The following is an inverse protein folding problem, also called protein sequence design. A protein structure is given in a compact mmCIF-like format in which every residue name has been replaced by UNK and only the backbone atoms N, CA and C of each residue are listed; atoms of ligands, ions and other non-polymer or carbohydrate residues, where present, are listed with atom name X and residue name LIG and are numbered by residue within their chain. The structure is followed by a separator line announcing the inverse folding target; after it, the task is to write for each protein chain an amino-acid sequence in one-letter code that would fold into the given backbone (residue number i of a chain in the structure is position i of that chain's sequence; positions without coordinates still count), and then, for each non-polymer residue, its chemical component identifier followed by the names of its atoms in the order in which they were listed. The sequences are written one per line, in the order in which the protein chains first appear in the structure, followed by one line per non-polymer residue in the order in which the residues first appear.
data_IF_944139099008
#
_entry.id   IF_944139099008
#
_cell.length_a   1.000
_cell.length_b   1.000
_cell.length_c   1.000
_cell.angle_alpha   90.00
_cell.angle_beta   90.00
_cell.angle_gamma   90.00
#
_symmetry.space_group_name_H-M   'P 1'
#
loop_
_entity.id
_entity.type
_entity.pdbx_description
1 polymer ?
#
# COMPACT_ATOMS: atom_id res chain seq x y z
N UNK A 1 23.84 55.21 -37.63
CA UNK A 1 22.31 55.12 -37.25
C UNK A 1 22.44 53.77 -37.70
N UNK A 2 22.13 52.67 -36.92
CA UNK A 2 21.17 52.16 -35.86
C UNK A 2 19.79 51.61 -36.37
N UNK A 3 19.34 50.52 -36.34
CA UNK A 3 18.42 49.60 -36.27
C UNK A 3 18.35 48.19 -35.18
N UNK A 4 18.12 48.63 -33.87
CA UNK A 4 17.79 47.28 -32.87
C UNK A 4 16.92 46.00 -33.29
N UNK A 5 17.21 44.82 -33.28
CA UNK A 5 16.64 43.73 -33.46
C UNK A 5 16.04 43.96 -31.87
N UNK A 6 14.50 44.57 -31.80
CA UNK A 6 13.48 44.27 -30.97
C UNK A 6 12.87 42.85 -30.70
N UNK A 7 13.81 42.05 -29.94
CA UNK A 7 12.76 40.59 -29.50
C UNK A 7 12.37 41.37 -28.61
N UNK A 8 10.79 40.83 -28.78
CA UNK A 8 9.85 41.80 -27.62
C UNK A 8 9.64 40.84 -26.46
N UNK A 9 10.66 41.30 -25.34
CA UNK A 9 10.42 41.33 -24.47
C UNK A 9 9.53 41.99 -24.24
N UNK A 10 8.47 41.01 -23.91
CA UNK A 10 7.03 42.04 -23.14
C UNK A 10 5.88 41.58 -24.26
N UNK A 11 5.97 40.70 -24.88
CA UNK A 11 4.20 40.01 -24.89
C UNK A 11 3.32 40.06 -23.70
N UNK A 12 3.17 40.72 -23.00
CA UNK A 12 2.13 40.46 -21.98
C UNK A 12 1.16 39.10 -21.75
N UNK A 13 1.98 38.34 -21.22
CA UNK A 13 1.78 37.03 -21.10
C UNK A 13 0.33 36.65 -20.97
N UNK A 14 -0.74 36.47 -21.58
CA UNK A 14 -2.56 36.65 -21.01
C UNK A 14 -2.37 35.42 -19.91
N UNK A 15 -2.98 35.90 -19.39
CA UNK A 15 -3.96 35.29 -17.59
C UNK A 15 -4.59 33.76 -17.85
N UNK A 16 -4.73 33.62 -19.27
CA UNK A 16 -5.13 32.27 -19.85
C UNK A 16 -3.31 31.43 -19.71
N UNK A 17 -2.67 32.20 -20.92
CA UNK A 17 -0.89 31.41 -21.04
C UNK A 17 -0.56 31.43 -19.52
N UNK A 18 -0.87 32.15 -18.72
CA UNK A 18 0.36 31.83 -17.10
C UNK A 18 -1.04 30.70 -16.45
N UNK A 19 -2.13 30.41 -16.87
CA UNK A 19 -2.76 29.25 -15.70
C UNK A 19 -2.65 28.04 -16.68
N UNK A 20 -2.56 28.26 -17.76
CA UNK A 20 -1.95 26.99 -18.70
C UNK A 20 -0.74 26.45 -18.33
N UNK A 21 0.31 27.26 -18.42
CA UNK A 21 1.44 26.98 -17.67
C UNK A 21 1.56 26.63 -16.25
N UNK A 22 1.03 27.33 -15.47
CA UNK A 22 0.56 26.49 -13.79
C UNK A 22 0.33 25.30 -13.91
N UNK A 23 -0.91 25.03 -14.55
CA UNK A 23 -1.48 23.94 -14.62
C UNK A 23 -0.67 23.09 -15.28
N UNK A 24 0.08 23.21 -16.18
CA UNK A 24 1.19 21.91 -17.19
C UNK A 24 2.63 21.75 -15.47
N UNK A 25 3.05 22.68 -15.05
CA UNK A 25 3.59 22.42 -13.42
C UNK A 25 3.25 21.97 -12.89
N UNK A 26 2.03 21.81 -12.46
CA UNK A 26 1.49 20.96 -11.26
C UNK A 26 1.19 20.01 -11.97
N UNK A 27 0.53 19.55 -12.91
CA UNK A 27 0.55 18.53 -13.96
C UNK A 27 1.98 17.42 -13.86
N UNK A 28 3.57 17.94 -14.04
CA UNK A 28 4.43 17.47 -13.72
C UNK A 28 4.98 17.31 -12.33
N UNK A 29 4.60 18.29 -11.25
CA UNK A 29 4.90 17.64 -9.93
C UNK A 29 4.08 17.05 -9.93
N UNK A 30 2.69 16.25 -9.84
CA UNK A 30 2.21 15.22 -9.60
C UNK A 30 2.61 14.23 -10.55
N UNK A 31 2.81 13.83 -11.25
CA UNK A 31 3.50 12.72 -11.98
C UNK A 31 4.74 12.30 -11.48
N UNK A 32 6.08 13.23 -11.03
CA UNK A 32 6.86 13.33 -10.18
C UNK A 32 6.97 12.67 -8.64
N UNK A 33 5.87 12.83 -8.23
CA UNK A 33 5.14 12.33 -6.40
C UNK A 33 5.01 10.80 -6.79
N UNK A 34 4.33 10.81 -7.72
CA UNK A 34 3.65 9.55 -8.30
C UNK A 34 5.00 8.76 -8.59
N UNK A 35 5.79 8.86 -9.65
CA UNK A 35 6.97 8.23 -9.33
C UNK A 35 8.17 7.81 -8.57
N UNK A 36 8.24 8.88 -7.44
CA UNK A 36 8.64 8.69 -6.25
C UNK A 36 7.93 7.33 -5.49
N UNK A 37 6.81 7.91 -5.13
CA UNK A 37 5.50 6.91 -4.59
C UNK A 37 6.21 5.85 -4.96
N UNK A 38 6.08 5.31 -6.58
CA UNK A 38 6.23 3.96 -7.61
C UNK A 38 7.72 3.46 -6.62
N UNK A 39 8.59 3.79 -7.22
CA UNK A 39 9.89 3.95 -6.57
C UNK A 39 10.26 3.56 -5.22
N UNK A 40 9.14 4.06 -4.10
CA UNK A 40 9.28 3.67 -2.36
C UNK A 40 8.60 2.76 -2.05
N UNK A 41 7.68 2.02 -3.38
CA UNK A 41 6.68 0.94 -3.08
C UNK A 41 7.37 0.02 -3.59
N UNK A 42 7.79 0.06 -4.96
CA UNK A 42 8.85 -0.57 -5.48
C UNK A 42 9.78 -1.41 -4.64
N UNK A 43 10.69 -0.50 -4.11
CA UNK A 43 11.66 -0.76 -2.79
C UNK A 43 11.23 -0.85 -1.77
N UNK A 44 10.17 -1.36 -1.10
CA UNK A 44 9.71 -1.70 -0.21
C UNK A 44 8.90 -3.04 -0.45
N UNK A 45 8.29 -3.38 -1.76
CA UNK A 45 8.01 -4.82 -1.86
C UNK A 45 9.26 -5.73 -1.90
N UNK A 46 10.40 -4.70 -2.71
CA UNK A 46 11.43 -5.50 -2.98
C UNK A 46 11.90 -6.16 -1.51
N UNK A 47 11.56 -5.22 -0.34
CA UNK A 47 12.54 -5.62 0.92
C UNK A 47 11.82 -6.00 1.43
N UNK A 48 10.62 -6.50 1.57
CA UNK A 48 9.22 -7.00 2.28
C UNK A 48 9.73 -8.77 1.49
N UNK A 49 10.15 -8.54 0.22
CA UNK A 49 10.05 -10.10 -0.80
C UNK A 49 10.76 -11.02 -0.64
N UNK A 50 12.12 -10.00 -0.15
CA UNK A 50 13.74 -10.50 0.28
C UNK A 50 13.96 -10.79 1.93
N UNK A 51 13.23 -10.19 2.75
CA UNK A 51 13.13 -10.49 4.05
C UNK A 51 11.79 -11.60 3.98
N UNK A 52 10.84 -11.88 3.56
CA UNK A 52 10.02 -12.74 3.64
C UNK A 52 10.29 -13.92 2.66
N UNK A 53 11.01 -14.22 1.69
CA UNK A 53 11.78 -15.08 1.04
C UNK A 53 12.71 -15.98 2.21
N UNK A 54 13.62 -14.66 2.28
CA UNK A 54 15.05 -15.08 3.57
C UNK A 54 14.32 -16.12 4.96
N UNK A 55 13.24 -15.88 5.04
CA UNK A 55 12.22 -16.38 6.56
C UNK A 55 11.75 -17.38 6.27
N UNK A 56 11.11 -17.29 5.29
CA UNK A 56 10.69 -18.64 4.75
C UNK A 56 11.25 -19.87 4.46
N UNK A 57 12.76 -19.67 3.92
CA UNK A 57 13.33 -20.32 3.48
C UNK A 57 14.57 -20.96 5.04
N UNK A 58 14.65 -20.21 5.88
CA UNK A 58 15.33 -20.13 7.40
C UNK A 58 13.91 -20.92 7.95
N UNK A 59 12.88 -20.96 7.90
CA UNK A 59 11.61 -21.31 8.76
C UNK A 59 11.50 -23.03 8.11
N UNK A 60 11.71 -23.36 6.97
CA UNK A 60 11.82 -24.60 6.19
C UNK A 60 12.95 -25.35 6.61
N UNK A 61 14.51 -24.50 6.82
CA UNK A 61 15.34 -25.22 6.79
C UNK A 61 15.34 -25.59 8.28
N UNK A 62 14.98 -24.83 9.38
CA UNK A 62 14.54 -25.21 10.61
C UNK A 62 13.77 -26.42 11.09
N UNK A 63 12.17 -26.53 10.18
CA UNK A 63 11.97 -27.57 10.41
C UNK A 63 12.28 -28.44 10.10
N UNK A 64 13.22 -28.67 8.65
CA UNK A 64 13.89 -30.26 8.18
C UNK A 64 14.99 -30.44 9.38
N UNK A 65 15.67 -29.59 10.19
CA UNK A 65 16.77 -29.67 11.03
C UNK A 65 15.71 -30.01 12.69
N UNK A 66 14.54 -30.25 12.70
CA UNK A 66 13.90 -30.71 14.14
C UNK A 66 14.27 -32.47 13.77
N UNK A 67 14.57 -33.42 13.19
CA UNK A 67 14.78 -34.59 13.46
C UNK A 67 15.87 -34.29 14.23
N UNK A 68 16.94 -33.88 13.50
CA UNK A 68 18.27 -34.24 13.57
C UNK A 68 18.80 -33.41 15.25
N UNK A 69 18.17 -32.33 15.97
CA UNK A 69 17.95 -31.78 16.86
C UNK A 69 17.40 -32.49 18.18
N UNK A 70 16.49 -33.57 17.50
CA UNK A 70 15.42 -34.66 18.15
C UNK A 70 16.55 -35.41 18.71
N UNK A 71 17.27 -36.31 17.64
CA UNK A 71 18.41 -37.07 18.01
C UNK A 71 19.93 -36.26 18.74
N UNK A 72 19.70 -35.25 18.95
CA UNK A 72 21.07 -34.77 19.69
C UNK A 72 20.83 -34.39 21.30
N UNK A 73 19.38 -33.74 21.31
CA UNK A 73 18.76 -34.06 22.59
C UNK A 73 19.20 -35.35 23.43
N UNK A 74 18.05 -36.43 22.51
CA UNK A 74 17.83 -37.28 23.11
C UNK A 74 19.12 -38.19 23.17
N UNK A 75 19.95 -38.28 22.30
CA UNK A 75 21.47 -38.92 22.89
C UNK A 75 22.25 -37.60 24.20
N UNK A 76 21.77 -36.72 23.96
CA UNK A 76 22.63 -35.89 25.09
C UNK A 76 21.60 -35.75 26.52
N UNK A 77 20.53 -36.07 26.41
CA UNK A 77 19.67 -36.75 27.80
C UNK A 77 20.21 -37.99 28.61
N UNK A 78 20.41 -39.12 27.18
CA UNK A 78 21.11 -40.49 27.41
C UNK A 78 22.45 -40.46 27.99
N UNK A 79 23.35 -39.70 27.38
CA UNK A 79 24.09 -39.29 28.02
C UNK A 79 24.69 -38.91 30.07
N UNK A 80 23.98 -38.35 30.13
CA UNK A 80 23.84 -37.44 31.29
C UNK A 80 22.79 -38.68 32.71
N UNK A 81 21.99 -39.16 32.04
CA UNK A 81 20.88 -39.76 32.77
C UNK A 81 21.20 -41.17 32.51
N UNK A 82 21.67 -41.81 31.92
CA UNK A 82 21.74 -43.49 31.66
C UNK A 82 20.05 -43.87 31.34
N UNK A 83 18.87 -43.10 31.30
CA UNK A 83 17.86 -43.36 30.66
C UNK A 83 17.81 -44.09 29.94
N UNK A 84 16.46 -45.05 29.58
CA UNK A 84 16.08 -45.81 27.96
C UNK A 84 15.74 -44.93 27.29
N UNK A 85 16.27 -45.35 26.23
CA UNK A 85 16.47 -44.47 25.13
C UNK A 85 15.21 -43.89 24.82
N UNK A 86 14.20 -44.30 24.41
CA UNK A 86 12.69 -44.38 24.57
C UNK A 86 12.18 -43.23 25.09
N UNK A 87 12.60 -43.10 26.43
CA UNK A 87 12.38 -41.94 27.49
C UNK A 87 12.98 -40.42 26.71
N UNK A 88 14.33 -40.93 26.82
CA UNK A 88 15.19 -39.49 26.25
C UNK A 88 14.79 -39.16 25.13
N UNK A 89 13.98 -39.89 23.69
CA UNK A 89 13.16 -39.37 22.79
C UNK A 89 12.02 -38.27 22.90
N UNK A 90 10.80 -39.37 24.07
CA UNK A 90 9.88 -38.52 24.61
C UNK A 90 10.27 -37.20 24.83
N UNK A 91 11.44 -36.91 26.19
CA UNK A 91 11.33 -36.15 26.56
C UNK A 91 12.42 -34.92 25.60
N UNK A 92 12.49 -35.34 24.43
CA UNK A 92 13.42 -34.30 23.84
C UNK A 92 11.97 -33.61 22.76
N UNK A 93 10.80 -34.71 22.47
CA UNK A 93 10.07 -33.94 21.65
C UNK A 93 9.04 -32.80 23.00
N UNK A 94 9.15 -33.48 23.66
CA UNK A 94 8.33 -32.80 24.74
C UNK A 94 9.14 -31.27 25.19
N UNK A 95 10.54 -30.91 24.96
CA UNK A 95 10.71 -29.91 25.35
C UNK A 95 10.50 -29.21 23.66
N UNK A 96 11.28 -29.99 22.48
CA UNK A 96 10.55 -28.84 21.45
C UNK A 96 9.21 -28.48 21.14
N UNK A 97 8.31 -29.31 21.83
CA UNK A 97 6.86 -28.72 21.52
C UNK A 97 6.70 -27.96 22.51
N UNK A 98 7.00 -27.73 23.59
CA UNK A 98 7.16 -26.96 24.53
C UNK A 98 7.76 -25.21 23.93
N UNK A 99 9.32 -25.24 23.36
CA UNK A 99 9.60 -24.59 22.57
C UNK A 99 8.65 -24.17 21.75
N UNK A 100 8.12 -24.95 20.74
CA UNK A 100 7.38 -24.25 19.68
C UNK A 100 6.13 -23.44 20.44
N UNK A 101 5.34 -24.30 21.17
CA UNK A 101 4.39 -23.42 22.11
C UNK A 101 4.78 -22.18 22.24
N UNK A 102 5.69 -21.51 23.25
CA UNK A 102 6.63 -20.50 23.27
C UNK A 102 6.50 -19.63 22.07
N UNK A 103 6.84 -20.04 21.03
CA UNK A 103 7.80 -19.39 19.67
C UNK A 103 6.47 -19.02 19.62
N UNK A 104 4.47 -20.08 18.91
CA UNK A 104 3.83 -19.75 18.79
C UNK A 104 3.12 -18.35 19.55
N UNK A 105 3.22 -18.91 20.77
CA UNK A 105 2.73 -17.62 21.71
C UNK A 105 3.11 -16.27 21.36
N UNK A 106 4.42 -16.41 21.23
CA UNK A 106 5.01 -14.54 21.07
C UNK A 106 4.39 -14.40 19.75
N UNK A 107 4.42 -15.44 18.62
CA UNK A 107 4.02 -14.54 17.50
C UNK A 107 2.44 -14.38 17.62
N UNK A 108 1.45 -14.90 18.10
CA UNK A 108 0.27 -14.57 18.21
C UNK A 108 0.20 -13.34 18.85
N UNK A 109 1.13 -12.91 19.67
CA UNK A 109 1.23 -11.90 20.69
C UNK A 109 1.46 -10.11 20.18
N UNK A 110 3.09 -10.67 19.17
CA UNK A 110 3.58 -10.18 18.17
C UNK A 110 2.15 -9.23 16.75
N UNK A 111 1.66 -10.54 16.59
CA UNK A 111 0.41 -10.18 15.33
C UNK A 111 -0.77 -9.41 15.91
N UNK A 112 -0.69 -9.94 17.54
CA UNK A 112 -1.80 -9.18 17.99
C UNK A 112 -1.49 -7.38 17.86
N UNK A 113 -0.39 -7.41 18.77
CA UNK A 113 0.09 -6.27 18.66
C UNK A 113 -0.32 -5.48 16.80
N UNK A 114 0.28 -6.13 15.82
CA UNK A 114 0.47 -5.55 14.81
C UNK A 114 -0.97 -5.24 14.22
N UNK A 115 -2.30 -6.26 14.71
CA UNK A 115 -3.16 -6.15 14.38
C UNK A 115 -4.02 -4.65 15.10
N UNK A 116 -3.35 -3.85 16.16
CA UNK A 116 -3.91 -3.53 16.82
C UNK A 116 -3.56 -1.88 16.47
N UNK A 117 -1.79 -2.16 15.68
CA UNK A 117 -2.05 -1.04 15.07
C UNK A 117 -2.29 -1.03 13.87
N UNK A 118 -3.74 -0.90 13.43
CA UNK A 118 -4.25 -0.67 12.05
C UNK A 118 -3.96 0.16 11.33
N UNK A 119 -2.69 0.51 11.12
CA UNK A 119 -2.14 1.38 9.76
C UNK A 119 -2.56 0.90 8.51
N UNK A 120 -1.93 -0.49 8.47
CA UNK A 120 -2.07 -1.05 6.64
C UNK A 120 -3.46 -0.86 6.30
N UNK A 121 -4.29 -1.70 7.24
CA UNK A 121 -5.26 -2.69 6.65
C UNK A 121 -6.40 -1.84 6.50
N UNK A 122 -6.06 -0.54 7.59
CA UNK A 122 -7.30 0.48 7.20
C UNK A 122 -7.12 1.46 5.81
N UNK A 123 -5.76 1.70 5.82
CA UNK A 123 -5.67 2.10 4.43
C UNK A 123 -6.51 1.55 3.06
N UNK A 124 -5.60 0.31 3.39
CA UNK A 124 -6.18 -0.89 2.18
C UNK A 124 -7.47 -1.03 2.12
N UNK A 125 -8.36 -0.90 3.45
CA UNK A 125 -9.87 -1.20 2.92
C UNK A 125 -10.19 -0.14 2.61
N UNK A 126 -10.11 1.32 3.53
CA UNK A 126 -10.82 2.78 2.69
C UNK A 126 -10.21 3.14 1.34
N UNK A 127 -9.09 2.25 0.67
CA UNK A 127 -8.87 2.74 -0.90
C UNK A 127 -10.19 1.71 -1.74
N UNK A 128 -10.08 0.25 -0.90
CA UNK A 128 -11.30 -0.70 -1.58
C UNK A 128 -12.89 0.09 -1.17
N UNK A 129 -12.75 0.53 0.10
CA UNK A 129 -14.19 1.25 -0.12
C UNK A 129 -14.58 2.55 -1.01
N UNK A 130 -13.66 3.55 -1.40
CA UNK A 130 -13.42 4.16 -1.97
C UNK A 130 -13.90 3.86 -3.17
N UNK A 131 -12.69 3.20 -3.89
CA UNK A 131 -12.94 2.17 -5.33
C UNK A 131 -14.71 1.95 -5.74
N UNK A 132 -15.30 1.26 -4.30
CA UNK A 132 -16.62 0.55 -4.74
C UNK A 132 -17.57 1.66 -4.62
N UNK A 133 -17.31 2.87 -4.11
CA UNK A 133 -18.23 4.03 -3.90
C UNK A 133 -18.17 4.70 -5.43
N UNK A 134 -17.02 4.97 -6.04
CA UNK A 134 -16.86 5.13 -7.20
C UNK A 134 -17.43 4.42 -8.69
N UNK A 135 -17.48 3.04 -8.28
CA UNK A 135 -18.22 1.98 -9.36
C UNK A 135 -19.13 1.82 -9.33
N UNK A 136 -19.85 2.33 -7.92
CA UNK A 136 -21.22 2.24 -7.43
C UNK A 136 -22.07 3.34 -8.29
N UNK A 137 -21.31 4.83 -8.53
CA UNK A 137 -21.53 6.10 -9.23
C UNK A 137 -22.19 5.80 -10.75
N UNK A 138 -23.38 5.09 -10.71
CA UNK A 138 -23.56 5.52 -12.28
C UNK A 138 -23.49 6.92 -12.59
N UNK A 139 -23.23 7.08 -13.51
CA UNK A 139 -23.26 8.60 -14.67
C UNK A 139 -24.48 8.84 -14.85
N UNK A 140 -24.77 10.38 -13.72
CA UNK A 140 -26.10 10.46 -13.77
C UNK A 140 -26.76 10.75 -15.46
N UNK A 141 -27.54 10.57 -15.65
CA UNK A 141 -28.15 11.24 -17.16
C UNK A 141 -28.43 12.60 -16.81
N UNK A 142 -27.96 13.31 -17.45
CA UNK A 142 -28.20 14.87 -17.87
C UNK A 142 -29.80 15.08 -17.99
N UNK A 143 -30.86 15.38 -17.32
CA UNK A 143 -31.23 15.59 -17.56
C UNK A 143 -31.33 17.13 -18.77
N UNK A 144 -31.70 16.35 -19.51
CA UNK A 144 -32.15 16.99 -20.93
C UNK A 144 -33.17 18.63 -20.67
N UNK A 145 -33.03 19.56 -20.21
CA UNK A 145 -34.04 20.74 -19.53
C UNK A 145 -35.12 20.55 -21.00
N UNK A 146 -36.08 20.49 -21.05
CA UNK A 146 -36.87 20.37 -21.77
C UNK A 146 -37.05 21.77 -22.92
N UNK A 147 -36.57 21.54 -24.62
CA UNK A 147 -36.22 22.45 -24.93
C UNK A 147 -36.99 23.31 -25.82
N UNK A 148 -38.17 23.49 -25.28
CA UNK A 148 -39.59 24.10 -25.04
C UNK A 148 -39.62 25.33 -24.47
N UNK A 149 -38.74 25.16 -23.19
CA UNK A 149 -38.98 26.70 -22.06
C UNK A 149 -37.69 27.54 -22.51
N UNK A 150 -37.10 27.31 -23.74
CA UNK A 150 -35.94 28.48 -23.90
C UNK A 150 -36.61 29.52 -25.03
N UNK A 151 -37.68 29.82 -25.18
CA UNK A 151 -37.92 30.89 -26.20
C UNK A 151 -38.40 32.19 -25.07
N UNK A 152 -39.34 31.34 -23.71
CA UNK A 152 -39.94 32.10 -23.13
C UNK A 152 -39.31 32.90 -21.71
N UNK A 153 -38.18 32.08 -21.36
CA UNK A 153 -37.06 33.04 -20.17
C UNK A 153 -36.38 34.47 -20.85
N UNK A 154 -36.12 34.21 -22.04
CA UNK A 154 -35.54 35.29 -22.22
C UNK A 154 -36.43 36.53 -22.69
N UNK A 155 -37.16 36.13 -23.18
CA UNK A 155 -38.75 37.05 -23.57
C UNK A 155 -39.08 37.93 -22.38
N UNK A 156 -39.06 37.33 -21.05
CA UNK A 156 -39.53 38.07 -20.05
C UNK A 156 -37.88 38.77 -19.14
N UNK A 157 -37.22 38.50 -19.87
CA UNK A 157 -35.95 39.12 -19.26
C UNK A 157 -35.83 40.68 -19.83
N UNK A 158 -36.17 40.60 -21.30
CA UNK A 158 -35.80 41.96 -22.35
C UNK A 158 -37.34 42.90 -22.48
N UNK A 159 -38.95 42.49 -21.69
CA UNK A 159 -39.86 43.24 -21.05
C UNK A 159 -39.15 43.88 -19.90
N UNK A 160 -38.75 43.61 -18.73
CA UNK A 160 -38.37 44.43 -17.90
C UNK A 160 -37.48 45.70 -17.75
N UNK A 161 -36.79 46.05 -18.80
CA UNK A 161 -36.16 47.40 -18.73
C UNK A 161 -36.37 48.13 -19.46
N UNK A 162 -37.34 48.47 -19.93
CA UNK A 162 -37.66 49.64 -20.54
C UNK A 162 -39.16 50.41 -19.49
#
# INVERSE_FOLDING_TARGET
MSAPDGTPVGAERSIGQLFASATTDLSALVHDEIALAKAQLKQDVKRGATSGGAFSAAGMLLLFSLPMLNFALAYGIRTWSGWNLAVCFLLSFAANVLVAGLLALIGVMFAKKAKKGQGPQKVAASVKESASVLQNAKPHPRHELPQDRAPHAIEAVARSSS
#
